data_IF_882164312546
#
_entry.id   IF_882164312546
#
_cell.length_a   1.000
_cell.length_b   1.000
_cell.length_c   1.000
_cell.angle_alpha   90.00
_cell.angle_beta   90.00
_cell.angle_gamma   90.00
#
_symmetry.space_group_name_H-M   'P 1'
#
loop_
_entity.id
_entity.type
_entity.pdbx_description
1 polymer ?
#
# COMPACT_ATOMS: atom_id res chain seq x y z
N UNK A 1 -16.84 -12.15 -59.62
CA UNK A 1 -16.32 -13.73 -60.27
C UNK A 1 -16.26 -14.35 -58.64
N UNK A 2 -16.79 -16.02 -58.56
CA UNK A 2 -16.28 -17.01 -58.93
C UNK A 2 -15.11 -17.67 -59.13
N UNK A 3 -15.13 -18.76 -58.52
CA UNK A 3 -15.68 -19.40 -57.95
C UNK A 3 -15.23 -20.86 -57.40
N UNK A 4 -15.93 -21.28 -56.25
CA UNK A 4 -15.35 -22.68 -56.33
C UNK A 4 -14.64 -24.19 -55.86
N UNK A 5 -14.49 -24.61 -54.80
CA UNK A 5 -14.19 -26.02 -54.11
C UNK A 5 -12.60 -26.25 -53.63
N UNK A 6 -12.60 -27.22 -52.30
CA UNK A 6 -12.51 -28.57 -52.58
C UNK A 6 -10.97 -28.99 -52.47
N UNK A 7 -10.51 -29.77 -51.73
CA UNK A 7 -10.83 -30.51 -50.47
C UNK A 7 -10.50 -32.18 -50.16
N UNK A 8 -10.00 -32.43 -49.11
CA UNK A 8 -9.43 -33.96 -48.87
C UNK A 8 -7.65 -34.07 -49.57
N UNK A 9 -6.88 -34.90 -48.92
CA UNK A 9 -6.98 -36.51 -48.02
C UNK A 9 -5.45 -36.26 -47.37
N UNK A 10 -5.32 -36.68 -46.49
CA UNK A 10 -5.47 -38.46 -46.40
C UNK A 10 -5.21 -38.72 -44.38
N UNK A 11 -5.78 -40.11 -44.74
CA UNK A 11 -5.86 -40.70 -43.16
C UNK A 11 -4.79 -41.83 -42.73
N UNK A 12 -4.86 -42.24 -41.79
CA UNK A 12 -3.09 -43.40 -41.21
C UNK A 12 -3.46 -44.00 -40.34
N UNK A 13 -4.35 -44.12 -39.17
CA UNK A 13 -4.57 -45.13 -38.18
C UNK A 13 -3.19 -45.57 -37.54
N UNK A 14 -3.62 -46.60 -36.05
CA UNK A 14 -2.80 -47.24 -35.19
C UNK A 14 -2.22 -46.64 -34.22
N UNK A 15 -2.29 -47.06 -32.75
CA UNK A 15 -3.22 -48.00 -31.87
C UNK A 15 -2.79 -47.62 -30.57
N UNK A 16 -3.61 -48.03 -29.75
CA UNK A 16 -4.48 -49.50 -29.14
C UNK A 16 -4.83 -50.12 -28.12
N UNK A 17 -5.29 -48.84 -27.28
CA UNK A 17 -5.80 -49.98 -25.49
C UNK A 17 -4.78 -50.61 -24.63
N UNK A 18 -4.71 -49.97 -23.28
CA UNK A 18 -5.00 -50.92 -22.61
C UNK A 18 -6.40 -50.65 -21.36
N UNK A 19 -6.79 -51.91 -20.53
CA UNK A 19 -7.53 -51.68 -19.27
C UNK A 19 -7.86 -52.83 -19.07
N UNK A 20 -7.24 -53.16 -18.04
CA UNK A 20 -7.15 -54.75 -17.15
C UNK A 20 -7.52 -54.53 -15.30
N UNK A 21 -8.32 -55.08 -14.71
CA UNK A 21 -8.59 -55.04 -13.59
C UNK A 21 -7.83 -56.15 -12.87
N UNK A 22 -8.02 -55.55 -11.14
CA UNK A 22 -8.75 -56.19 -10.37
C UNK A 22 -7.47 -57.36 -9.44
N UNK A 23 -8.13 -57.24 -8.09
CA UNK A 23 -7.52 -58.09 -7.30
C UNK A 23 -6.13 -57.50 -5.91
N UNK A 24 -6.24 -57.44 -5.23
CA UNK A 24 -6.95 -57.94 -4.24
C UNK A 24 -5.74 -58.96 -2.84
N UNK A 25 -5.31 -57.71 -1.74
CA UNK A 25 -5.18 -58.40 -0.72
C UNK A 25 -5.27 -57.68 0.39
N UNK A 26 -6.07 -58.12 1.47
CA UNK A 26 -6.68 -57.81 2.58
C UNK A 26 -6.05 -58.32 4.01
N UNK A 27 -5.84 -57.39 4.96
CA UNK A 27 -5.57 -57.15 6.29
C UNK A 27 -6.45 -56.72 7.35
N UNK A 28 -7.45 -57.25 7.93
CA UNK A 28 -7.79 -57.03 9.17
C UNK A 28 -6.61 -56.76 10.24
N UNK A 29 -6.16 -56.01 11.03
CA UNK A 29 -7.18 -55.80 12.90
C UNK A 29 -7.21 -54.60 13.08
N UNK A 30 -7.97 -53.52 13.61
CA UNK A 30 -8.44 -53.89 14.97
C UNK A 30 -9.50 -52.67 15.77
N UNK A 31 -10.61 -53.13 16.06
CA UNK A 31 -11.78 -52.29 16.98
C UNK A 31 -11.45 -52.08 18.35
N UNK A 32 -11.65 -50.90 18.67
CA UNK A 32 -12.33 -50.55 20.04
C UNK A 32 -14.10 -49.77 19.82
N UNK A 33 -14.57 -50.09 20.41
CA UNK A 33 -15.60 -49.39 21.06
C UNK A 33 -16.11 -49.43 21.97
N UNK A 34 -17.31 -48.33 23.02
CA UNK A 34 -18.08 -48.24 23.52
C UNK A 34 -18.79 -46.95 23.91
N UNK A 35 -20.22 -46.96 23.59
CA UNK A 35 -21.18 -47.46 24.03
C UNK A 35 -21.03 -47.23 25.63
N UNK A 36 -22.08 -46.98 26.67
CA UNK A 36 -23.65 -46.17 26.64
C UNK A 36 -24.01 -44.97 26.96
N UNK A 37 -24.88 -44.21 26.31
CA UNK A 37 -26.34 -44.32 26.49
C UNK A 37 -26.83 -43.73 28.16
N UNK A 38 -28.02 -43.37 28.28
CA UNK A 38 -29.10 -42.40 27.46
C UNK A 38 -29.99 -41.54 28.40
N UNK A 39 -31.08 -40.64 27.83
CA UNK A 39 -32.46 -40.15 28.40
C UNK A 39 -31.94 -38.68 28.00
N UNK A 40 -33.29 -37.42 28.21
CA UNK A 40 -34.64 -37.81 27.92
C UNK A 40 -35.16 -37.62 26.35
N UNK A 41 -36.18 -37.00 26.49
CA UNK A 41 -37.22 -37.20 25.49
C UNK A 41 -38.38 -36.46 25.52
N UNK A 42 -39.13 -36.83 24.15
CA UNK A 42 -40.54 -35.68 23.75
C UNK A 42 -40.53 -34.85 22.17
N UNK A 43 -40.87 -35.24 21.51
CA UNK A 43 -42.36 -35.73 21.21
C UNK A 43 -43.34 -34.47 21.09
N UNK A 44 -44.04 -33.94 20.03
CA UNK A 44 -44.51 -34.23 18.42
C UNK A 44 -44.96 -33.08 17.89
N UNK A 45 -45.71 -32.65 16.62
CA UNK A 45 -47.05 -32.28 15.79
C UNK A 45 -48.14 -32.09 16.81
N UNK A 46 -48.91 -30.57 16.24
CA UNK A 46 -50.33 -30.80 15.15
C UNK A 46 -50.38 -29.20 15.21
N UNK A 47 -50.46 -28.72 14.06
CA UNK A 47 -51.76 -28.88 13.09
C UNK A 47 -53.16 -28.04 13.26
N UNK A 48 -53.29 -26.96 12.85
CA UNK A 48 -54.94 -26.66 12.45
C UNK A 48 -54.83 -25.91 11.05
N UNK A 49 -55.37 -26.66 10.07
CA UNK A 49 -55.75 -25.85 9.01
C UNK A 49 -57.24 -24.56 9.18
N UNK A 50 -57.11 -23.78 8.97
CA UNK A 50 -58.17 -22.87 8.93
C UNK A 50 -58.54 -22.39 6.99
N UNK A 51 -59.68 -22.69 6.89
CA UNK A 51 -60.24 -22.89 4.94
C UNK A 51 -60.18 -20.97 4.89
N UNK A 52 -60.19 -21.12 3.72
CA UNK A 52 -60.10 -19.85 2.83
C UNK A 52 -61.49 -19.37 2.69
N UNK A 53 -61.84 -17.80 2.92
CA UNK A 53 -62.56 -16.94 2.53
C UNK A 53 -62.08 -15.61 1.70
N UNK A 54 -62.39 -15.39 0.73
CA UNK A 54 -61.66 -14.32 -0.06
C UNK A 54 -62.12 -13.10 -0.11
N UNK A 55 -61.37 -12.06 -0.31
CA UNK A 55 -62.04 -11.04 -1.28
C UNK A 55 -60.76 -10.20 -1.99
N UNK A 56 -60.78 -9.97 -3.01
CA UNK A 56 -59.61 -9.34 -3.69
C UNK A 56 -59.82 -7.67 -3.39
N UNK A 57 -58.51 -6.92 -2.74
CA UNK A 57 -58.28 -5.87 -3.28
C UNK A 57 -56.99 -5.78 -3.73
N UNK A 58 -56.82 -5.34 -4.83
CA UNK A 58 -55.43 -5.07 -5.49
C UNK A 58 -54.48 -3.77 -5.14
N UNK A 59 -53.79 -4.07 -4.35
CA UNK A 59 -52.80 -2.70 -4.33
C UNK A 59 -51.23 -3.69 -3.88
N UNK A 60 -50.39 -3.09 -4.80
CA UNK A 60 -49.01 -3.24 -5.43
C UNK A 60 -47.77 -3.00 -4.35
N UNK A 61 -47.81 -3.72 -3.40
CA UNK A 61 -46.50 -4.13 -2.29
C UNK A 61 -45.05 -3.97 -3.76
N UNK A 62 -44.53 -2.42 -3.40
CA UNK A 62 -43.27 -2.14 -4.07
C UNK A 62 -42.47 -2.40 -3.41
N UNK A 63 -41.28 -3.14 -3.80
CA UNK A 63 -39.80 -3.38 -2.74
C UNK A 63 -39.14 -1.87 -2.57
N UNK A 64 -38.93 -1.95 -1.12
CA UNK A 64 -38.30 -0.79 -1.08
C UNK A 64 -36.37 -1.20 -0.97
N UNK A 65 -36.62 -1.53 -2.38
CA UNK A 65 -34.83 -1.43 -2.39
C UNK A 65 -34.48 -0.09 -3.09
N UNK A 66 -34.60 1.21 -2.89
CA UNK A 66 -34.45 2.18 -3.21
C UNK A 66 -33.61 2.75 -1.98
N UNK A 67 -33.88 2.56 -0.94
CA UNK A 67 -33.54 3.13 0.66
C UNK A 67 -31.79 2.28 0.53
N UNK A 68 -31.87 1.12 0.56
CA UNK A 68 -30.78 0.85 0.65
C UNK A 68 -29.86 0.62 -0.17
N UNK A 69 -30.17 1.13 -1.04
CA UNK A 69 -29.04 1.43 -2.49
C UNK A 69 -28.89 2.51 -2.34
N UNK A 70 -29.73 3.83 -2.15
CA UNK A 70 -29.40 4.90 -1.73
C UNK A 70 -28.29 4.99 -0.75
N UNK A 71 -28.25 4.57 0.33
CA UNK A 71 -27.56 4.11 1.43
C UNK A 71 -25.91 3.81 0.86
N UNK A 72 -25.81 2.70 0.26
CA UNK A 72 -25.09 1.90 -0.38
C UNK A 72 -24.26 3.22 -0.84
N UNK A 73 -24.66 3.90 -2.03
CA UNK A 73 -24.43 4.89 -3.04
C UNK A 73 -23.53 6.24 -1.99
N UNK A 74 -24.40 6.22 -1.16
CA UNK A 74 -23.37 7.36 -0.40
C UNK A 74 -22.25 6.86 0.16
N UNK A 75 -21.97 5.28 0.19
CA UNK A 75 -20.18 5.31 1.05
C UNK A 75 -19.12 5.47 0.05
N UNK A 76 -18.87 6.23 0.72
CA UNK A 76 -17.29 7.44 -0.37
C UNK A 76 -16.65 5.99 -0.15
N UNK A 77 -15.99 5.65 -1.28
CA UNK A 77 -14.98 4.39 -1.93
C UNK A 77 -13.58 5.00 -1.92
N UNK A 78 -13.16 5.18 -0.38
CA UNK A 78 -11.80 4.99 -0.04
C UNK A 78 -10.67 4.07 -0.53
N UNK A 79 -9.61 5.03 -0.50
CA UNK A 79 -8.58 4.49 -1.27
C UNK A 79 -7.93 3.06 -0.62
N UNK A 80 -7.01 2.49 -1.20
CA UNK A 80 -6.19 1.88 0.02
C UNK A 80 -5.63 2.62 1.51
N UNK A 81 -4.67 3.43 0.77
CA UNK A 81 -4.13 4.82 1.92
C UNK A 81 -4.51 5.31 2.60
N UNK A 82 -5.82 5.85 1.73
CA UNK A 82 -6.72 6.38 2.88
C UNK A 82 -7.43 5.10 4.36
N UNK A 83 -8.10 4.14 3.69
CA UNK A 83 -8.07 2.93 4.92
C UNK A 83 -7.13 2.74 5.40
N UNK A 84 -5.36 2.98 5.32
CA UNK A 84 -4.54 2.45 6.35
C UNK A 84 -4.26 3.66 7.05
N UNK A 85 -4.25 4.96 6.41
CA UNK A 85 -4.34 5.83 7.45
C UNK A 85 -5.40 5.97 8.21
N UNK A 86 -6.66 5.75 8.15
CA UNK A 86 -7.93 5.78 9.12
C UNK A 86 -7.47 4.70 10.19
N UNK A 87 -7.21 3.32 9.26
CA UNK A 87 -6.99 2.33 10.52
C UNK A 87 -5.76 2.71 11.94
N UNK A 88 -4.76 3.34 11.21
CA UNK A 88 -3.36 3.85 11.91
C UNK A 88 -3.75 4.97 12.69
N UNK A 89 -4.16 6.07 12.41
CA UNK A 89 -3.95 7.52 13.20
C UNK A 89 -5.47 7.01 14.72
N UNK A 90 -4.25 7.68 15.64
CA UNK A 90 -4.17 7.42 17.21
C UNK A 90 -5.10 8.49 17.26
N UNK A 91 -5.11 9.53 16.69
CA UNK A 91 -5.78 11.28 17.87
C UNK A 91 -6.26 11.70 16.39
N UNK A 92 -6.94 12.54 17.34
CA UNK A 92 -7.75 13.49 16.37
C UNK A 92 -8.06 14.76 16.76
N UNK A 93 -8.00 16.45 16.53
CA UNK A 93 -8.29 17.62 16.67
C UNK A 93 -9.32 18.01 16.26
N UNK A 94 -10.40 18.96 16.26
CA UNK A 94 -11.42 19.32 15.71
C UNK A 94 -12.55 18.82 14.35
N UNK A 95 -12.97 17.40 14.95
CA UNK A 95 -13.23 16.28 14.09
C UNK A 95 -12.01 16.05 12.85
N UNK A 96 -10.62 16.17 12.54
CA UNK A 96 -9.91 15.85 11.68
C UNK A 96 -8.76 14.97 12.41
N UNK A 97 -8.56 13.74 11.71
CA UNK A 97 -7.73 12.58 12.15
C UNK A 97 -6.47 12.62 11.77
N UNK A 98 -5.18 12.37 12.73
CA UNK A 98 -4.09 12.37 12.88
C UNK A 98 -3.32 11.17 13.26
N UNK A 99 -2.02 10.87 12.46
CA UNK A 99 -1.26 10.09 12.96
C UNK A 99 -0.67 10.78 13.90
N UNK A 100 0.16 9.94 14.49
CA UNK A 100 1.41 10.47 15.12
C UNK A 100 2.67 9.70 15.17
N UNK A 101 4.27 10.65 15.27
CA UNK A 101 5.58 9.62 14.59
C UNK A 101 5.27 8.20 14.85
N UNK A 102 5.10 7.68 15.42
CA UNK A 102 4.51 6.34 16.08
C UNK A 102 4.24 5.71 15.49
N UNK A 103 2.44 6.46 15.29
CA UNK A 103 1.21 5.21 13.99
C UNK A 103 1.93 5.66 12.47
N UNK A 104 2.80 6.82 12.06
CA UNK A 104 3.37 6.76 11.09
C UNK A 104 4.32 5.55 10.83
N UNK A 105 5.11 5.18 11.59
CA UNK A 105 5.89 4.37 11.34
C UNK A 105 5.70 2.59 11.97
N UNK A 106 4.53 2.33 12.41
CA UNK A 106 3.71 1.38 12.54
C UNK A 106 2.96 1.35 11.19
N UNK A 107 2.26 2.03 10.98
CA UNK A 107 1.69 1.80 9.36
C UNK A 107 2.70 1.80 7.90
N UNK A 108 3.29 1.65 8.10
CA UNK A 108 4.58 1.35 7.47
C UNK A 108 5.26 0.01 7.36
N UNK A 109 5.85 -0.67 8.62
CA UNK A 109 6.14 -1.46 9.59
C UNK A 109 5.08 -2.92 9.32
N UNK A 110 4.11 -2.61 10.04
CA UNK A 110 3.07 -3.20 10.45
C UNK A 110 1.73 -3.69 9.66
N UNK A 111 1.26 -5.04 9.64
CA UNK A 111 0.19 -4.90 9.46
C UNK A 111 -1.28 -4.25 9.88
N UNK A 112 -1.48 -4.39 11.68
CA UNK A 112 -2.67 -4.11 12.19
C UNK A 112 -2.07 -3.36 13.09
N UNK A 113 -2.66 -2.23 13.50
CA UNK A 113 -2.40 -0.87 14.23
C UNK A 113 -2.52 -1.87 16.16
N UNK A 114 -1.57 -1.08 17.02
CA UNK A 114 -1.50 -1.92 18.22
C UNK A 114 -3.12 -2.02 19.30
N UNK A 115 -3.70 -2.63 19.51
CA UNK A 115 -4.65 -2.56 20.20
C UNK A 115 -5.22 -1.28 20.78
N UNK A 116 -6.35 -0.88 21.01
CA UNK A 116 -6.83 0.62 21.47
C UNK A 116 -8.20 0.73 21.55
N UNK A 117 -8.66 1.40 22.85
CA UNK A 117 -10.17 1.25 23.18
C UNK A 117 -10.92 2.71 22.77
N UNK A 118 -9.83 3.74 22.42
CA UNK A 118 -10.87 4.56 21.45
C UNK A 118 -9.69 5.55 20.92
N UNK A 119 -9.69 6.33 20.25
CA UNK A 119 -8.66 7.51 19.64
C UNK A 119 -8.71 8.78 20.98
N UNK A 120 -7.96 9.13 21.02
CA UNK A 120 -6.92 10.61 21.81
C UNK A 120 -7.39 11.57 21.41
N UNK A 121 -8.59 12.27 21.84
CA UNK A 121 -9.08 14.04 21.23
C UNK A 121 -8.06 14.30 22.02
N UNK A 122 -7.69 15.62 20.72
CA UNK A 122 -6.33 16.41 21.56
C UNK A 122 -6.78 17.90 21.73
N UNK A 123 -6.10 18.39 22.88
CA UNK A 123 -6.75 20.35 23.03
C UNK A 123 -5.70 21.29 22.48
N UNK A 124 -5.90 22.66 22.52
CA UNK A 124 -4.99 23.33 22.28
C UNK A 124 -3.62 23.38 22.60
N UNK A 125 -4.07 22.94 24.28
CA UNK A 125 -2.94 22.81 25.22
C UNK A 125 -2.05 21.70 24.96
N UNK A 126 -2.20 20.78 24.09
CA UNK A 126 -1.59 19.55 23.48
C UNK A 126 -0.99 19.94 22.45
N UNK A 127 -1.42 20.64 21.09
CA UNK A 127 -0.95 21.28 20.42
C UNK A 127 -0.19 22.55 20.48
N UNK A 128 0.29 23.18 21.55
CA UNK A 128 1.46 23.52 22.26
C UNK A 128 2.30 23.23 22.38
N UNK A 129 1.63 21.83 23.27
CA UNK A 129 3.30 21.04 23.49
C UNK A 129 3.47 20.11 22.86
N UNK A 130 3.40 19.85 21.74
CA UNK A 130 3.44 19.09 20.18
C UNK A 130 4.65 19.92 19.19
N UNK A 131 4.10 21.11 19.66
CA UNK A 131 5.00 22.08 19.14
C UNK A 131 6.29 22.23 19.78
N UNK A 132 6.42 22.94 20.83
CA UNK A 132 7.38 22.60 22.01
C UNK A 132 8.41 21.35 21.57
N UNK A 133 7.86 20.01 21.20
CA UNK A 133 8.32 18.84 21.88
C UNK A 133 9.47 18.58 20.31
N UNK A 134 8.64 19.51 18.80
CA UNK A 134 8.70 19.27 17.68
C UNK A 134 10.87 19.48 17.28
N UNK A 135 11.74 19.24 17.18
CA UNK A 135 12.74 19.25 17.39
C UNK A 135 12.84 20.42 15.68
N UNK A 136 13.99 21.74 15.58
CA UNK A 136 14.37 22.67 14.38
C UNK A 136 14.83 21.66 13.46
N UNK A 137 15.05 21.36 11.81
CA UNK A 137 15.41 20.74 10.86
C UNK A 137 16.55 20.66 11.24
N UNK A 138 17.59 21.63 11.85
CA UNK A 138 18.97 21.06 11.55
C UNK A 138 19.39 20.37 13.13
N UNK A 139 18.20 19.90 14.08
CA UNK A 139 18.27 18.52 15.12
C UNK A 139 17.82 17.59 14.44
N UNK A 140 17.41 17.60 13.21
CA UNK A 140 16.91 15.68 11.98
C UNK A 140 18.14 14.88 12.53
N UNK A 141 17.41 13.72 12.76
CA UNK A 141 18.81 12.44 12.97
C UNK A 141 17.69 11.38 12.24
N UNK A 142 18.47 10.28 12.07
CA UNK A 142 17.51 8.39 11.64
C UNK A 142 16.51 8.41 12.99
N UNK A 143 16.77 8.61 14.12
CA UNK A 143 15.74 8.35 14.99
C UNK A 143 15.00 9.71 15.60
N UNK A 144 14.52 10.70 14.84
CA UNK A 144 13.43 11.79 14.65
C UNK A 144 12.13 11.36 15.13
N UNK A 145 11.60 10.36 14.14
CA UNK A 145 10.35 9.65 14.85
C UNK A 145 10.23 8.94 16.09
N UNK A 146 10.68 7.77 15.97
CA UNK A 146 11.06 7.13 17.57
C UNK A 146 11.37 7.66 18.23
N UNK A 147 12.12 9.12 18.46
CA UNK A 147 12.05 10.14 19.82
C UNK A 147 11.47 10.67 20.30
N UNK A 148 10.05 10.87 19.02
CA UNK A 148 8.88 11.63 19.31
C UNK A 148 8.22 10.75 19.95
N UNK A 149 7.84 9.94 19.58
CA UNK A 149 6.88 8.79 19.54
C UNK A 149 5.06 9.12 19.36
N UNK A 150 4.72 9.65 20.66
CA UNK A 150 3.64 10.33 20.40
C UNK A 150 3.47 11.61 20.78
N UNK A 151 4.55 12.24 20.58
CA UNK A 151 4.44 13.71 20.90
C UNK A 151 4.39 14.38 19.75
N UNK A 152 3.90 13.89 18.26
CA UNK A 152 3.46 15.29 17.07
C UNK A 152 2.30 14.57 16.44
N UNK A 153 2.32 15.31 15.20
CA UNK A 153 1.01 15.02 14.49
C UNK A 153 1.35 15.31 12.60
N UNK A 154 0.77 14.16 12.25
CA UNK A 154 0.78 14.02 10.70
C UNK A 154 -0.23 13.75 10.27
N UNK A 155 -0.43 14.69 9.86
CA UNK A 155 -1.93 14.68 8.58
C UNK A 155 -1.88 13.55 7.68
N UNK A 156 -3.44 13.42 7.00
CA UNK A 156 -3.00 12.51 5.67
C UNK A 156 -2.15 13.31 4.58
N UNK A 157 -2.69 14.16 3.91
CA UNK A 157 -1.59 15.14 3.20
C UNK A 157 0.01 14.59 3.36
N UNK A 158 0.54 14.70 4.12
CA UNK A 158 1.74 14.50 5.17
C UNK A 158 2.18 13.10 4.92
N UNK A 159 1.54 11.91 5.59
CA UNK A 159 1.34 10.77 5.05
C UNK A 159 1.65 10.40 3.86
N UNK A 160 0.49 11.26 2.70
CA UNK A 160 0.97 10.62 1.30
C UNK A 160 2.58 11.21 0.67
N UNK A 161 2.98 12.14 1.07
CA UNK A 161 4.34 12.66 1.29
C UNK A 161 5.71 11.98 1.65
N UNK A 162 5.22 11.16 2.97
CA UNK A 162 6.26 10.58 3.62
C UNK A 162 6.52 9.32 3.20
N UNK A 163 5.47 8.65 2.48
CA UNK A 163 5.25 7.53 2.01
C UNK A 163 5.72 7.46 0.49
N UNK A 164 5.77 8.80 -0.17
CA UNK A 164 6.32 8.72 -1.40
C UNK A 164 7.90 8.98 -1.48
N UNK A 165 8.58 9.46 -0.16
CA UNK A 165 9.72 9.52 0.18
C UNK A 165 10.82 8.31 0.04
N UNK A 166 9.81 7.13 0.81
CA UNK A 166 10.39 5.97 1.79
C UNK A 166 11.34 5.29 0.50
N UNK A 167 10.38 4.96 -0.63
CA UNK A 167 11.04 4.51 -1.94
C UNK A 167 11.78 5.09 -3.34
N UNK A 168 11.81 6.54 -2.82
CA UNK A 168 12.70 7.38 -4.02
C UNK A 168 14.32 7.48 -3.97
N UNK A 169 14.82 6.89 -4.68
CA UNK A 169 16.09 7.21 -5.18
C UNK A 169 16.52 8.43 -5.15
N UNK A 170 18.37 8.64 -4.49
CA UNK A 170 18.53 9.97 -4.45
C UNK A 170 18.56 10.86 -5.69
N UNK A 171 19.20 10.29 -6.88
CA UNK A 171 18.50 11.04 -8.11
C UNK A 171 17.05 11.70 -7.80
N UNK A 172 15.94 11.32 -7.54
CA UNK A 172 14.59 11.48 -7.80
C UNK A 172 14.34 12.56 -6.43
N UNK A 173 15.61 12.99 -5.44
CA UNK A 173 15.42 13.86 -5.06
C UNK A 173 15.33 15.12 -5.10
N UNK A 174 16.11 15.73 -6.08
CA UNK A 174 16.19 16.90 -6.49
C UNK A 174 15.24 17.06 -7.45
N UNK A 175 14.44 16.11 -8.41
CA UNK A 175 13.28 16.24 -8.61
C UNK A 175 11.89 16.59 -7.77
N UNK A 176 12.20 16.07 -6.75
CA UNK A 176 11.02 16.24 -5.54
C UNK A 176 11.12 17.71 -5.33
N UNK A 177 12.44 18.14 -4.81
CA UNK A 177 12.61 19.08 -4.36
C UNK A 177 12.38 20.69 -5.32
N UNK A 178 12.74 20.24 -6.80
CA UNK A 178 12.36 21.41 -7.59
C UNK A 178 10.56 21.47 -8.03
N UNK A 179 9.53 19.98 -7.42
CA UNK A 179 8.49 20.04 -7.61
C UNK A 179 7.69 20.92 -6.65
N UNK A 180 8.31 21.40 -5.32
CA UNK A 180 8.38 22.49 -4.88
C UNK A 180 8.53 23.79 -4.76
N UNK A 181 10.22 23.89 -5.28
CA UNK A 181 10.51 25.15 -5.56
C UNK A 181 9.65 25.50 -6.69
N UNK A 182 8.28 26.41 -6.56
CA UNK A 182 7.50 26.74 -7.65
C UNK A 182 8.06 27.95 -8.29
N UNK A 183 9.12 29.28 -7.81
CA UNK A 183 9.53 30.40 -8.16
C UNK A 183 10.65 29.57 -8.67
N UNK A 184 11.69 28.93 -8.49
CA UNK A 184 12.71 28.67 -8.65
C UNK A 184 14.21 29.01 -7.76
N UNK A 185 13.78 29.41 -6.70
CA UNK A 185 14.58 30.38 -6.03
C UNK A 185 15.82 29.48 -5.04
N UNK A 186 15.56 28.32 -5.58
CA UNK A 186 16.50 26.82 -4.54
C UNK A 186 15.97 26.48 -2.73
N UNK A 187 14.53 27.08 -2.76
CA UNK A 187 14.44 27.03 -1.54
C UNK A 187 12.18 26.79 -1.71
N UNK A 188 12.23 26.29 -0.90
CA UNK A 188 10.57 25.77 -0.32
C UNK A 188 9.90 26.46 0.45
N UNK A 189 9.27 27.71 0.68
CA UNK A 189 8.77 28.00 2.04
C UNK A 189 7.24 27.16 2.32
N UNK A 190 7.07 27.80 3.18
CA UNK A 190 5.58 26.87 3.99
C UNK A 190 4.23 26.89 2.84
N UNK A 191 4.52 28.02 2.51
CA UNK A 191 2.75 27.87 1.10
C UNK A 191 3.44 27.14 0.30
N UNK A 192 4.82 26.83 -0.54
CA UNK A 192 4.92 26.12 -1.44
C UNK A 192 4.27 24.49 -0.90
N UNK A 193 5.34 23.90 0.38
CA UNK A 193 5.02 22.80 0.88
C UNK A 193 3.55 22.80 0.71
N UNK A 194 2.72 23.19 1.31
CA UNK A 194 1.28 23.43 1.52
C UNK A 194 0.40 23.20 -0.03
N UNK A 195 1.30 23.51 -1.56
CA UNK A 195 0.51 23.32 -2.62
C UNK A 195 -0.05 22.00 -2.75
N UNK A 196 0.81 21.09 -1.70
CA UNK A 196 0.48 20.05 -2.20
C UNK A 196 -1.19 19.59 -1.53
N UNK A 197 -1.34 20.17 -0.56
CA UNK A 197 -2.47 19.86 0.29
C UNK A 197 -3.93 20.24 -0.86
N UNK A 198 -3.36 21.34 -1.53
CA UNK A 198 -4.41 21.83 -2.81
C UNK A 198 -4.46 20.79 -3.79
N UNK A 199 -3.61 20.27 -4.35
CA UNK A 199 -3.10 19.38 -5.61
C UNK A 199 -3.70 17.89 -5.23
N UNK A 200 -3.33 17.57 -4.12
CA UNK A 200 -4.30 16.29 -3.47
C UNK A 200 -6.07 16.43 -3.31
N UNK A 201 -6.25 17.40 -2.51
CA UNK A 201 -7.64 17.62 -2.89
C UNK A 201 -8.30 17.66 -4.38
N UNK A 202 -7.76 18.47 -4.99
CA UNK A 202 -8.05 18.84 -6.15
C UNK A 202 -8.41 17.45 -6.77
N UNK A 203 -7.17 17.07 -6.94
CA UNK A 203 -6.95 15.24 -7.94
C UNK A 203 -7.84 14.25 -7.18
N UNK A 204 -9.07 14.50 -5.94
CA UNK A 204 -9.46 14.44 -5.39
C UNK A 204 -10.98 14.14 -5.86
N UNK A 205 -11.31 15.38 -5.86
CA UNK A 205 -12.79 16.02 -6.27
C UNK A 205 -13.15 15.31 -7.35
N UNK A 206 -11.69 15.63 -8.50
CA UNK A 206 -11.74 15.36 -9.77
C UNK A 206 -12.45 13.77 -10.00
N UNK A 207 -11.69 13.02 -9.09
CA UNK A 207 -11.53 11.30 -9.04
C UNK A 207 -13.25 11.00 -8.55
N UNK A 208 -14.01 12.20 -8.18
CA UNK A 208 -15.01 11.50 -7.29
C UNK A 208 -16.13 12.64 -8.26
N UNK A 209 -15.85 13.34 -9.18
CA UNK A 209 -16.80 14.33 -10.13
C UNK A 209 -17.64 15.51 -8.89
N UNK A 210 -16.38 15.70 -8.14
CA UNK A 210 -17.05 16.85 -7.22
C UNK A 210 -16.82 17.91 -7.48
N UNK A 211 -18.17 19.32 -7.85
CA UNK A 211 -17.66 20.34 -8.71
C UNK A 211 -16.44 21.25 -7.81
N UNK A 212 -15.65 22.02 -8.99
CA UNK A 212 -14.91 22.88 -8.39
C UNK A 212 -15.07 24.04 -7.53
N UNK A 213 -14.11 24.57 -7.06
CA UNK A 213 -14.44 25.60 -6.45
C UNK A 213 -15.00 26.82 -7.56
N UNK A 214 -14.46 26.94 -8.80
CA UNK A 214 -15.10 27.57 -9.54
C UNK A 214 -16.54 27.79 -10.05
N UNK A 215 -17.31 25.90 -10.05
CA UNK A 215 -18.55 25.70 -10.35
C UNK A 215 -19.13 26.19 -8.94
N UNK A 216 -18.92 25.68 -7.95
CA UNK A 216 -19.53 26.11 -6.48
C UNK A 216 -19.82 27.42 -6.72
N UNK A 217 -18.92 28.36 -6.33
CA UNK A 217 -19.14 30.10 -6.72
C UNK A 217 -19.96 30.91 -7.57
N UNK A 218 -20.00 30.01 -9.00
CA UNK A 218 -20.96 30.41 -9.97
C UNK A 218 -22.38 29.70 -9.35
N UNK A 219 -22.16 28.57 -8.59
CA UNK A 219 -23.80 28.10 -8.38
C UNK A 219 -24.04 29.06 -7.05
N UNK A 220 -23.34 29.44 -6.71
CA UNK A 220 -23.34 31.13 -5.20
C UNK A 220 -24.41 32.11 -6.29
N UNK A 221 -23.56 32.73 -7.39
CA UNK A 221 -23.45 33.68 -7.23
C UNK A 221 -25.08 33.82 -8.44
N UNK A 222 -25.74 32.37 -8.83
CA UNK A 222 -27.15 32.35 -9.33
C UNK A 222 -27.84 32.58 -8.32
N UNK A 223 -27.60 31.70 -7.24
CA UNK A 223 -28.88 32.03 -6.31
C UNK A 223 -28.89 33.25 -5.35
N UNK A 224 -27.99 34.42 -5.72
CA UNK A 224 -28.01 36.07 -5.16
C UNK A 224 -29.18 36.91 -5.73
N UNK A 225 -29.92 36.27 -7.17
CA UNK A 225 -30.86 37.30 -7.34
C UNK A 225 -31.90 37.05 -6.70
N UNK A 226 -32.20 36.25 -6.21
CA UNK A 226 -34.01 36.01 -5.16
C UNK A 226 -33.78 36.26 -3.73
N UNK A 227 -32.99 37.65 -3.44
CA UNK A 227 -33.35 37.50 -2.12
C UNK A 227 -33.12 39.02 -1.75
N UNK A 228 -34.14 39.70 -1.86
CA UNK A 228 -34.55 41.61 -1.65
C UNK A 228 -34.43 41.10 0.25
N UNK A 229 -33.50 41.92 0.71
CA UNK A 229 -33.86 42.23 1.94
C UNK A 229 -32.41 42.42 3.14
N UNK A 230 -32.63 43.44 3.32
CA UNK A 230 -31.47 44.03 4.74
C UNK A 230 -30.20 43.68 4.75
N UNK A 231 -29.42 44.70 4.83
CA UNK A 231 -28.09 44.20 5.33
C UNK A 231 -27.93 44.31 7.06
N UNK A 232 -27.29 42.69 7.34
CA UNK A 232 -26.48 43.29 8.96
C UNK A 232 -25.36 43.07 8.67
N UNK A 233 -24.23 43.94 9.19
CA UNK A 233 -22.51 43.65 8.73
C UNK A 233 -22.60 42.04 10.07
N UNK A 234 -21.83 41.14 9.54
CA UNK A 234 -21.14 40.48 10.62
C UNK A 234 -20.02 39.84 10.18
N UNK A 235 -18.42 39.90 10.69
CA UNK A 235 -17.61 39.34 10.48
C UNK A 235 -17.23 37.84 10.38
N UNK A 236 -17.05 37.30 9.35
CA UNK A 236 -16.12 36.15 9.20
C UNK A 236 -16.82 35.24 8.82
N UNK A 237 -16.72 34.95 7.29
CA UNK A 237 -17.14 33.79 6.33
C UNK A 237 -16.20 33.93 5.25
N UNK A 238 -15.07 33.60 5.45
CA UNK A 238 -14.29 33.27 4.50
C UNK A 238 -13.09 31.69 5.20
N UNK A 239 -13.58 30.45 5.57
CA UNK A 239 -13.68 29.28 5.73
C UNK A 239 -13.94 28.00 5.18
N UNK A 240 -15.07 27.91 4.52
CA UNK A 240 -15.76 26.89 4.17
C UNK A 240 -15.84 26.65 2.81
N UNK A 241 -15.00 26.05 1.93
CA UNK A 241 -15.02 25.65 0.81
C UNK A 241 -14.34 24.47 0.47
N UNK A 242 -13.72 24.12 1.57
CA UNK A 242 -12.28 22.92 1.60
C UNK A 242 -12.75 22.00 2.84
N UNK A 243 -13.87 21.79 3.72
CA UNK A 243 -14.60 21.20 4.42
C UNK A 243 -15.16 19.89 3.21
N UNK A 244 -14.66 19.11 3.22
CA UNK A 244 -15.09 17.64 2.78
C UNK A 244 -15.42 16.43 4.06
N UNK A 245 -16.68 16.68 4.14
CA UNK A 245 -17.08 15.80 5.61
C UNK A 245 -17.71 13.97 4.46
N UNK A 246 -16.21 13.76 5.11
CA UNK A 246 -16.22 12.21 4.71
C UNK A 246 -17.15 11.19 5.44
N UNK A 247 -17.39 11.59 6.91
CA UNK A 247 -18.42 11.12 7.64
C UNK A 247 -17.28 10.31 8.26
N UNK A 248 -15.90 10.54 7.77
CA UNK A 248 -14.66 9.65 8.66
C UNK A 248 -13.89 10.68 9.25
N UNK A 249 -13.93 11.78 9.08
CA UNK A 249 -12.56 12.78 9.34
C UNK A 249 -11.56 13.09 8.88
N UNK A 250 -11.76 13.06 7.61
CA UNK A 250 -10.21 12.61 6.81
C UNK A 250 -10.64 14.13 5.91
N UNK A 251 -10.60 15.55 6.32
CA UNK A 251 -10.46 16.42 6.08
C UNK A 251 -8.73 16.77 5.69
N UNK A 252 -8.73 17.38 4.31
CA UNK A 252 -7.78 16.94 3.74
C UNK A 252 -6.40 18.46 3.72
N UNK A 253 -7.18 19.97 3.89
CA UNK A 253 -6.55 20.59 4.40
C UNK A 253 -6.49 20.61 6.25
N UNK A 254 -5.51 20.92 6.49
CA UNK A 254 -5.68 20.96 7.72
C UNK A 254 -5.15 22.70 8.63
N UNK A 255 -6.28 22.93 9.37
CA UNK A 255 -5.64 24.77 10.21
C UNK A 255 -4.60 24.80 11.29
N UNK A 256 -3.65 23.86 11.50
CA UNK A 256 -3.12 24.18 12.44
C UNK A 256 -1.61 23.14 12.13
N UNK A 257 -0.86 23.53 13.05
CA UNK A 257 0.91 23.26 12.86
C UNK A 257 1.08 21.97 13.07
N UNK A 258 1.41 21.17 12.31
CA UNK A 258 2.09 19.73 12.25
C UNK A 258 3.52 20.18 12.68
N UNK A 259 3.73 18.28 12.88
CA UNK A 259 4.87 17.99 12.99
C UNK A 259 6.02 18.46 11.79
N UNK A 260 5.48 18.28 10.68
CA UNK A 260 6.50 17.82 9.39
C UNK A 260 6.81 19.73 8.88
N UNK A 261 5.48 20.61 9.32
CA UNK A 261 5.69 22.05 9.27
C UNK A 261 6.49 23.11 9.96
N UNK A 262 6.49 22.51 11.42
CA UNK A 262 7.23 22.76 12.25
C UNK A 262 8.92 22.94 12.39
N UNK A 263 9.00 21.66 11.76
CA UNK A 263 10.43 20.83 11.82
C UNK A 263 11.02 21.71 10.74
N UNK A 264 10.38 22.01 9.52
CA UNK A 264 10.93 22.55 8.17
C UNK A 264 10.71 23.88 8.17
N UNK A 265 9.77 24.46 8.78
CA UNK A 265 9.64 26.34 8.40
C UNK A 265 9.39 26.82 10.43
N UNK A 266 9.75 25.86 10.96
CA UNK A 266 9.67 26.35 12.41
C UNK A 266 8.94 26.90 13.04
N UNK A 267 8.94 27.03 14.45
CA UNK A 267 7.53 27.18 15.27
C UNK A 267 6.78 28.58 14.82
N UNK A 268 7.28 29.65 13.70
CA UNK A 268 6.79 30.65 13.28
C UNK A 268 6.38 30.83 11.87
N UNK A 269 6.54 29.32 11.26
CA UNK A 269 6.66 28.95 9.70
C UNK A 269 7.17 30.09 8.68
N UNK A 270 8.42 30.80 9.29
CA UNK A 270 9.54 31.94 8.35
C UNK A 270 10.74 30.99 8.55
N UNK A 271 11.00 30.26 8.84
CA UNK A 271 12.28 29.34 8.25
C UNK A 271 12.11 29.09 6.93
N UNK A 272 13.08 28.91 6.10
CA UNK A 272 13.17 28.12 4.06
C UNK A 272 13.61 26.96 4.35
N UNK A 273 13.09 26.07 3.55
CA UNK A 273 13.71 24.56 3.35
C UNK A 273 14.28 24.39 2.15
N UNK A 274 15.82 24.32 2.31
CA UNK A 274 17.05 24.26 1.07
C UNK A 274 16.90 22.83 0.78
N UNK A 275 17.45 22.60 -0.21
CA UNK A 275 18.01 21.11 -0.68
C UNK A 275 18.33 20.00 -0.14
N UNK A 276 19.79 20.80 0.39
CA UNK A 276 20.20 19.77 1.67
C UNK A 276 20.04 19.67 2.76
N UNK A 277 18.84 20.32 3.37
CA UNK A 277 18.06 20.27 4.41
C UNK A 277 16.79 19.04 3.73
N UNK A 278 16.16 19.17 2.77
CA UNK A 278 15.41 18.23 2.68
C UNK A 278 15.90 17.19 1.93
N UNK A 279 17.16 16.74 1.51
CA UNK A 279 17.42 15.68 0.96
C UNK A 279 17.91 14.76 2.74
N UNK A 280 18.65 15.50 3.19
CA UNK A 280 19.16 15.13 4.62
C UNK A 280 17.90 14.43 5.72
N UNK A 281 16.33 15.45 5.29
CA UNK A 281 15.44 14.86 6.17
C UNK A 281 15.02 13.58 5.83
N UNK A 282 15.17 13.54 3.86
CA UNK A 282 14.36 12.12 3.35
C UNK A 282 15.42 11.29 3.65
N UNK A 283 17.07 11.28 3.48
CA UNK A 283 17.95 10.18 4.05
C UNK A 283 17.77 9.68 5.27
N UNK A 284 17.14 10.77 6.33
CA UNK A 284 16.99 10.02 7.61
C UNK A 284 15.45 9.27 8.06
N UNK A 285 14.83 9.74 6.93
CA UNK A 285 13.09 9.06 7.13
C UNK A 285 13.88 7.97 6.55
N UNK A 286 14.40 7.78 5.32
CA UNK A 286 14.65 6.14 4.83
C UNK A 286 14.97 5.26 5.46
N UNK A 287 16.30 5.88 6.42
CA UNK A 287 17.32 4.66 7.40
C UNK A 287 16.70 4.22 8.30
N UNK A 288 15.70 5.65 9.14
CA UNK A 288 14.98 5.49 10.22
C UNK A 288 13.69 4.00 9.96
N UNK A 289 13.37 3.96 8.87
CA UNK A 289 12.44 3.01 8.64
C UNK A 289 13.33 1.53 8.23
N UNK A 290 14.09 1.92 7.54
CA UNK A 290 15.10 0.53 7.27
C UNK A 290 15.84 -0.26 8.75
N UNK A 291 16.20 0.94 9.66
CA UNK A 291 16.24 0.19 10.98
C UNK A 291 14.87 -0.42 11.39
N UNK A 292 14.07 0.07 11.17
CA UNK A 292 12.91 -0.79 12.47
C UNK A 292 12.94 -1.85 11.68
N UNK A 293 12.24 -1.78 9.95
CA UNK A 293 12.72 -3.45 9.43
C UNK A 293 13.87 -4.40 9.57
N UNK A 294 15.15 -3.40 9.97
CA UNK A 294 16.11 -4.18 10.43
C UNK A 294 15.65 -5.00 12.06
N UNK A 295 16.49 -4.50 12.96
CA UNK A 295 15.72 -4.62 14.23
C UNK A 295 14.58 -5.30 14.24
N UNK A 296 13.62 -5.51 13.89
CA UNK A 296 12.40 -6.86 13.95
C UNK A 296 12.90 -8.16 13.49
N UNK A 297 13.89 -8.09 13.00
CA UNK A 297 14.69 -9.74 12.66
C UNK A 297 15.78 -9.72 13.89
N UNK A 298 16.71 -8.96 13.50
CA UNK A 298 17.55 -9.10 14.42
C UNK A 298 17.74 -9.57 15.88
N UNK A 299 16.45 -9.23 16.28
CA UNK A 299 15.85 -9.25 18.27
C UNK A 299 16.81 -9.13 18.33
N UNK A 300 17.86 -7.74 18.48
CA UNK A 300 19.26 -7.05 19.28
C UNK A 300 20.60 -7.61 19.05
N UNK A 301 20.30 -8.27 18.20
CA UNK A 301 21.90 -8.78 17.51
C UNK A 301 22.42 -7.83 16.27
N UNK A 302 23.45 -7.44 15.95
CA UNK A 302 24.35 -6.67 15.39
C UNK A 302 23.92 -6.98 13.79
N UNK A 303 23.77 -8.12 13.72
CA UNK A 303 23.56 -8.71 12.09
C UNK A 303 22.27 -9.48 12.22
N UNK A 304 21.57 -9.43 11.20
CA UNK A 304 20.14 -10.49 10.33
C UNK A 304 20.97 -11.82 10.30
N UNK A 305 20.42 -12.89 10.11
CA UNK A 305 20.37 -14.20 9.39
C UNK A 305 20.46 -14.12 8.15
N UNK A 306 20.76 -15.04 7.24
CA UNK A 306 20.59 -14.81 5.79
C UNK A 306 19.35 -15.29 5.00
N UNK A 307 19.20 -15.99 5.99
CA UNK A 307 17.28 -16.40 5.91
C UNK A 307 16.48 -15.20 6.63
N UNK A 308 16.55 -14.85 7.74
CA UNK A 308 15.88 -13.26 7.61
C UNK A 308 15.60 -12.09 6.53
N UNK A 309 17.36 -11.76 6.05
CA UNK A 309 17.04 -11.23 5.03
C UNK A 309 16.34 -11.66 3.91
N UNK A 310 16.45 -12.89 3.45
CA UNK A 310 15.43 -13.40 2.62
C UNK A 310 13.97 -12.92 2.83
N UNK A 311 13.19 -13.08 4.51
CA UNK A 311 11.99 -13.02 4.77
C UNK A 311 11.96 -11.34 4.37
N UNK A 312 13.04 -10.82 5.02
CA UNK A 312 12.19 -9.12 4.67
C UNK A 312 12.11 -8.73 3.21
N UNK A 313 13.21 -9.18 2.18
CA UNK A 313 13.02 -8.85 0.98
C UNK A 313 11.66 -9.65 -0.11
N UNK A 314 11.15 -10.69 0.72
CA UNK A 314 10.04 -11.62 0.07
C UNK A 314 8.96 -10.88 0.59
N UNK A 315 8.91 -10.39 1.92
CA UNK A 315 7.67 -9.41 2.97
C UNK A 315 6.89 -9.03 1.81
N UNK A 316 7.00 -8.65 0.60
CA UNK A 316 5.93 -6.92 0.07
C UNK A 316 5.92 -7.85 -1.73
N UNK A 317 6.28 -8.81 -1.67
CA UNK A 317 6.23 -9.69 -3.25
C UNK A 317 4.95 -10.66 -3.20
N UNK A 318 4.56 -10.75 -4.44
CA UNK A 318 3.55 -11.43 -4.71
C UNK A 318 3.37 -12.74 -5.02
N UNK A 319 4.23 -13.38 -3.97
CA UNK A 319 4.43 -15.50 -4.41
C UNK A 319 3.45 -15.32 -3.50
N UNK A 320 3.05 -16.93 -3.77
CA UNK A 320 2.09 -17.68 -2.80
C UNK A 320 2.87 -18.90 -1.90
N UNK A 321 2.69 -19.52 -1.02
CA UNK A 321 3.11 -19.80 -0.01
C UNK A 321 4.14 -20.70 -0.63
N UNK A 322 3.77 -21.64 -1.24
CA UNK A 322 4.47 -22.71 -1.72
C UNK A 322 5.60 -22.47 -2.12
N UNK A 323 6.09 -21.33 -3.05
CA UNK A 323 7.41 -20.72 -3.84
C UNK A 323 7.74 -19.64 -2.63
N UNK A 324 7.36 -18.92 -1.79
CA UNK A 324 7.74 -18.53 -0.59
C UNK A 324 8.72 -19.37 0.19
N UNK A 325 7.77 -20.87 0.60
CA UNK A 325 9.32 -21.56 0.60
C UNK A 325 10.28 -22.82 -0.01
N UNK A 326 10.04 -22.44 -1.13
CA UNK A 326 10.83 -22.87 -1.96
C UNK A 326 12.12 -21.59 -2.48
N UNK A 327 11.96 -20.98 -2.18
CA UNK A 327 12.64 -19.81 -1.90
C UNK A 327 13.80 -19.66 -0.79
N UNK A 328 13.17 -20.20 0.76
CA UNK A 328 14.17 -20.34 1.82
C UNK A 328 14.63 -21.25 1.98
N UNK A 329 14.24 -22.47 1.23
CA UNK A 329 14.72 -24.00 1.31
C UNK A 329 15.84 -24.11 0.09
N UNK A 330 15.82 -23.82 -0.86
CA UNK A 330 16.91 -23.00 -1.79
C UNK A 330 18.23 -22.29 -0.87
N UNK A 331 17.79 -21.13 -0.14
CA UNK A 331 18.58 -20.27 0.73
C UNK A 331 19.60 -21.16 1.92
N UNK A 332 18.80 -21.95 2.08
CA UNK A 332 19.00 -22.88 3.69
C UNK A 332 19.91 -24.01 3.12
N UNK A 333 19.89 -24.42 1.68
CA UNK A 333 20.38 -25.85 1.44
C UNK A 333 22.05 -25.09 0.32
N UNK A 334 22.05 -23.79 -0.03
CA UNK A 334 23.37 -23.36 -0.49
C UNK A 334 24.02 -22.68 0.68
N UNK A 335 23.22 -21.78 1.21
CA UNK A 335 23.86 -20.84 2.52
C UNK A 335 24.26 -21.61 3.80
N UNK A 336 25.49 -22.30 3.99
CA UNK A 336 25.56 -23.00 5.18
C UNK A 336 26.38 -22.67 6.02
N UNK A 337 27.00 -21.18 5.54
CA UNK A 337 27.91 -20.47 6.70
C UNK A 337 27.07 -19.10 7.24
N UNK A 338 26.70 -19.19 8.27
CA UNK A 338 25.78 -17.72 8.76
C UNK A 338 27.17 -17.24 9.39
N UNK A 339 27.14 -16.16 8.38
CA UNK A 339 28.03 -15.00 8.18
C UNK A 339 27.04 -13.29 9.05
N UNK A 340 26.09 -13.56 8.83
CA UNK A 340 24.83 -12.56 8.52
C UNK A 340 24.97 -11.31 8.13
N UNK A 341 24.50 -10.71 8.10
CA UNK A 341 24.14 -9.29 7.25
C UNK A 341 24.27 -8.42 7.73
N UNK A 342 25.13 -7.23 7.94
CA UNK A 342 25.16 -6.14 9.03
C UNK A 342 24.23 -4.85 8.45
N UNK A 343 23.97 -3.94 9.25
CA UNK A 343 22.46 -3.34 9.05
C UNK A 343 23.18 -2.18 7.63
N UNK A 344 24.62 -1.96 7.45
CA UNK A 344 24.76 -0.93 6.42
C UNK A 344 24.80 -1.63 5.24
N UNK A 345 25.01 -2.87 5.18
CA UNK A 345 25.10 -4.09 3.79
C UNK A 345 23.56 -4.23 3.46
N UNK A 346 22.35 -4.19 4.62
CA UNK A 346 20.95 -4.29 3.94
C UNK A 346 20.81 -3.19 3.97
N UNK A 347 21.19 -1.86 4.74
CA UNK A 347 20.91 -0.55 4.07
C UNK A 347 21.24 0.32 2.63
N UNK A 348 22.48 -0.33 2.03
CA UNK A 348 22.98 -0.35 0.63
C UNK A 348 22.35 -0.98 -0.41
N UNK A 349 21.90 -2.15 0.30
CA UNK A 349 21.09 -3.04 -0.53
C UNK A 349 20.01 -2.64 -0.82
N UNK A 350 19.17 -1.50 0.31
CA UNK A 350 17.59 -1.23 0.11
C UNK A 350 17.90 0.35 -0.59
N UNK A 351 18.95 0.89 -0.52
CA UNK A 351 19.01 1.71 -1.75
C UNK A 351 19.71 1.68 -3.48
N UNK A 352 19.96 0.27 -3.38
CA UNK A 352 19.85 -0.20 -4.80
C UNK A 352 19.12 -0.37 -5.28
N UNK A 353 18.15 -1.08 -4.32
CA UNK A 353 16.82 -1.23 -4.95
C UNK A 353 15.40 -0.35 -5.15
N UNK A 354 16.09 0.66 -4.09
CA UNK A 354 14.88 2.39 -4.80
C UNK A 354 15.62 2.89 -6.06
N UNK A 355 16.96 2.07 -7.02
CA UNK A 355 17.47 2.31 -8.25
C UNK A 355 17.31 1.63 -9.03
N UNK A 356 16.17 0.35 -9.17
CA UNK A 356 16.18 -0.69 -10.08
C UNK A 356 15.84 -0.31 -11.15
N UNK A 357 14.63 0.97 -11.40
CA UNK A 357 14.32 1.36 -12.62
C UNK A 357 15.58 1.55 -13.61
N UNK A 358 16.50 2.28 -12.46
CA UNK A 358 18.10 2.69 -13.56
C UNK A 358 19.33 1.57 -13.83
N UNK A 359 18.77 0.23 -12.79
CA UNK A 359 19.78 -0.80 -13.35
C UNK A 359 18.81 -1.59 -14.05
N UNK A 360 17.80 -1.71 -14.31
CA UNK A 360 17.13 -1.73 -15.63
C UNK A 360 17.16 -1.27 -17.02
N UNK A 361 17.61 0.20 -17.14
CA UNK A 361 18.22 0.80 -17.97
C UNK A 361 19.78 0.42 -18.35
N UNK A 362 20.17 0.45 -17.16
CA UNK A 362 21.65 0.06 -17.60
C UNK A 362 22.00 -1.61 -18.26
N UNK A 363 20.98 -2.14 -17.44
CA UNK A 363 21.16 -3.66 -17.75
C UNK A 363 20.40 -3.68 -18.98
N UNK A 364 19.90 -2.71 -19.81
CA UNK A 364 18.75 -2.75 -20.97
C UNK A 364 19.30 -3.79 -22.31
N UNK A 365 20.42 -3.50 -22.27
CA UNK A 365 21.12 -4.89 -23.54
C UNK A 365 21.11 -5.99 -23.39
N UNK A 366 21.05 -6.54 -22.13
CA UNK A 366 21.40 -7.93 -21.46
C UNK A 366 19.98 -8.57 -21.65
N UNK A 367 19.44 -7.34 -20.72
CA UNK A 367 17.63 -7.91 -20.88
C UNK A 367 16.80 -7.78 -22.28
N UNK A 368 17.14 -7.12 -23.34
CA UNK A 368 17.03 -7.31 -24.60
C UNK A 368 17.29 -8.36 -25.37
N UNK A 369 18.21 -9.47 -25.09
CA UNK A 369 19.38 -10.36 -25.60
C UNK A 369 18.72 -11.82 -24.33
N UNK A 370 17.95 -11.87 -23.81
CA UNK A 370 17.72 -12.31 -22.53
C UNK A 370 18.80 -12.98 -22.01
N UNK A 371 19.39 -12.29 -21.86
CA UNK A 371 20.78 -12.85 -21.25
C UNK A 371 21.18 -12.72 -20.17
N UNK A 372 21.42 -13.69 -19.31
CA UNK A 372 21.32 -13.59 -18.05
C UNK A 372 22.42 -12.94 -16.97
N UNK A 373 22.45 -12.59 -15.80
CA UNK A 373 23.63 -11.84 -15.45
C UNK A 373 24.37 -12.08 -14.62
N UNK A 374 26.20 -12.03 -15.05
CA UNK A 374 26.65 -12.66 -13.79
C UNK A 374 27.01 -12.04 -12.65
N UNK A 375 27.96 -12.24 -11.52
CA UNK A 375 27.77 -11.96 -10.28
C UNK A 375 28.93 -11.00 -10.16
N UNK A 376 29.90 -10.81 -11.30
CA UNK A 376 30.95 -9.68 -11.46
C UNK A 376 29.99 -8.64 -12.16
N UNK A 377 29.69 -8.75 -13.15
CA UNK A 377 28.19 -7.53 -13.74
C UNK A 377 26.48 -7.16 -12.76
N UNK A 378 26.54 -8.08 -12.35
CA UNK A 378 25.81 -7.23 -11.14
C UNK A 378 26.52 -6.57 -9.86
N UNK A 379 27.44 -7.05 -9.24
CA UNK A 379 28.36 -5.97 -8.83
C UNK A 379 29.04 -4.70 -9.29
N UNK A 380 29.41 -4.41 -10.58
CA UNK A 380 29.79 -3.49 -11.04
C UNK A 380 28.62 -2.30 -11.57
N UNK A 381 27.60 -3.35 -11.75
CA UNK A 381 26.18 -2.77 -12.47
C UNK A 381 25.45 -2.02 -11.06
N UNK A 382 25.43 -2.74 -9.70
CA UNK A 382 25.05 -1.90 -8.51
C UNK A 382 25.69 -0.72 -8.11
N UNK A 383 27.29 -0.59 -8.15
CA UNK A 383 28.28 -0.03 -7.61
C UNK A 383 27.56 1.43 -8.35
N UNK A 384 28.00 1.27 -10.36
CA UNK A 384 27.67 2.46 -11.23
C UNK A 384 25.92 2.78 -10.51
N UNK A 385 25.27 2.23 -10.24
CA UNK A 385 23.90 2.70 -10.39
C UNK A 385 23.93 3.17 -8.79
N UNK A 386 24.35 2.77 -7.42
CA UNK A 386 24.51 3.57 -6.09
C UNK A 386 25.30 4.45 -5.68
N UNK A 387 26.60 4.18 -6.31
CA UNK A 387 28.14 4.64 -6.12
C UNK A 387 28.90 4.33 -4.70
N UNK A 388 28.03 2.60 -4.54
CA UNK A 388 28.38 2.17 -3.74
C UNK A 388 28.48 1.01 -3.84
N UNK A 389 29.78 -0.01 -3.64
CA UNK A 389 29.70 -2.02 -3.66
C UNK A 389 29.21 -2.20 -2.65
N UNK A 390 28.73 -3.82 -2.89
CA UNK A 390 27.82 -4.02 -1.88
C UNK A 390 29.12 -5.30 -1.51
N UNK A 391 28.99 -5.94 -0.60
CA UNK A 391 30.00 -6.87 -0.13
C UNK A 391 29.91 -8.41 -1.14
N UNK A 392 30.72 -9.74 -0.88
CA UNK A 392 31.03 -10.37 -1.92
C UNK A 392 29.67 -11.31 -1.07
N UNK A 393 29.86 -10.90 0.22
CA UNK A 393 29.00 -12.07 0.84
C UNK A 393 27.22 -11.84 0.51
N UNK A 394 27.50 -10.42 0.94
CA UNK A 394 25.52 -10.34 0.29
C UNK A 394 25.71 -10.12 -1.09
N UNK A 395 26.17 -10.46 -2.17
CA UNK A 395 26.03 -10.56 -3.51
C UNK A 395 25.80 -12.31 -3.65
N UNK A 396 26.84 -13.08 -2.84
CA UNK A 396 26.34 -14.58 -2.82
C UNK A 396 25.24 -15.24 -2.19
N UNK A 397 25.09 -14.28 -1.62
CA UNK A 397 22.84 -14.74 -0.54
C UNK A 397 22.16 -14.16 -1.54
N UNK A 398 22.11 -12.93 -2.63
CA UNK A 398 21.02 -12.72 -3.06
C UNK A 398 21.33 -13.40 -4.83
N UNK A 399 22.45 -13.86 -5.05
CA UNK A 399 22.11 -14.89 -5.64
C UNK A 399 21.76 -16.36 -5.47
N UNK A 400 22.27 -17.45 -4.17
CA UNK A 400 22.12 -17.92 -3.56
C UNK A 400 20.67 -17.96 -3.52
N UNK A 401 19.83 -16.95 -2.97
CA UNK A 401 18.46 -16.72 -2.95
C UNK A 401 17.74 -16.88 -4.55
N UNK A 402 17.91 -16.00 -5.41
CA UNK A 402 17.41 -15.75 -6.52
C UNK A 402 17.89 -16.60 -7.73
N UNK A 403 18.40 -17.31 -8.10
CA UNK A 403 19.23 -18.02 -9.10
C UNK A 403 18.29 -19.40 -8.94
N UNK A 404 17.12 -19.50 -9.46
CA UNK A 404 16.47 -20.93 -9.76
C UNK A 404 17.06 -22.07 -10.45
N UNK A 405 17.74 -22.23 -11.50
CA UNK A 405 18.17 -23.15 -12.36
C UNK A 405 19.58 -23.85 -11.51
N UNK A 406 20.49 -22.56 -11.14
CA UNK A 406 21.22 -23.27 -10.25
C UNK A 406 22.99 -22.65 -11.21
N UNK A 407 22.57 -21.92 -12.23
CA UNK A 407 23.47 -21.80 -13.43
C UNK A 407 24.45 -20.53 -12.96
N UNK A 408 24.12 -20.34 -11.77
CA UNK A 408 25.47 -18.88 -11.32
C UNK A 408 24.89 -17.74 -11.73
N UNK A 409 24.03 -17.35 -12.64
CA UNK A 409 23.40 -15.84 -13.02
C UNK A 409 22.21 -15.37 -12.42
N UNK A 410 21.76 -14.55 -13.11
CA UNK A 410 20.82 -13.97 -12.50
C UNK A 410 19.89 -13.58 -13.99
N UNK A 411 18.33 -14.25 -14.09
CA UNK A 411 18.02 -13.71 -15.17
C UNK A 411 16.60 -12.51 -14.67
N UNK A 412 16.21 -11.98 -15.74
CA UNK A 412 14.91 -10.75 -15.52
C UNK A 412 13.99 -10.93 -14.57
N UNK A 413 13.70 -12.50 -14.72
CA UNK A 413 12.35 -12.52 -13.78
C UNK A 413 12.77 -13.24 -12.42
N UNK A 414 13.77 -13.57 -11.86
CA UNK A 414 14.35 -14.21 -10.75
C UNK A 414 14.75 -12.84 -10.05
N UNK A 415 15.28 -12.38 -10.36
CA UNK A 415 15.94 -10.54 -9.34
C UNK A 415 14.50 -9.74 -9.85
N UNK A 416 14.55 -9.28 -11.25
CA UNK A 416 13.83 -7.67 -11.38
C UNK A 416 12.64 -7.87 -11.24
N UNK A 417 12.09 -9.02 -11.79
CA UNK A 417 10.14 -9.01 -11.63
C UNK A 417 10.06 -9.33 -10.21
N UNK A 418 10.97 -9.99 -9.21
CA UNK A 418 10.52 -9.76 -7.98
C UNK A 418 10.21 -8.61 -6.69
N UNK A 419 11.68 -8.34 -7.38
CA UNK A 419 11.93 -7.02 -7.03
C UNK A 419 11.32 -5.53 -7.15
N UNK A 420 10.93 -5.54 -8.16
CA UNK A 420 9.69 -4.56 -8.80
C UNK A 420 8.90 -4.47 -7.88
N UNK A 421 8.02 -5.70 -7.37
CA UNK A 421 6.74 -5.52 -6.81
C UNK A 421 7.02 -5.49 -5.22
N UNK A 422 8.38 -5.90 -4.58
CA UNK A 422 9.08 -5.62 -3.37
C UNK A 422 9.08 -4.25 -3.27
N UNK A 423 9.56 -2.88 -4.62
CA UNK A 423 10.02 -1.61 -3.82
C UNK A 423 8.67 -1.23 -4.18
N UNK A 424 7.50 -0.99 -4.04
CA UNK A 424 6.24 -0.68 -3.90
C UNK A 424 5.94 -0.98 -2.14
N UNK A 425 6.59 -1.51 -1.62
CA UNK A 425 6.16 -1.80 -0.13
C UNK A 425 4.42 -2.77 0.38
N UNK A 426 4.05 -3.38 -0.71
CA UNK A 426 3.06 -3.74 -0.83
C UNK A 426 1.63 -2.06 -0.87
N UNK A 427 2.01 -0.98 -1.31
CA UNK A 427 0.89 0.13 -1.02
C UNK A 427 0.92 0.30 -2.92
N UNK A 428 1.34 -0.40 -3.81
CA UNK A 428 0.69 -0.53 -5.22
C UNK A 428 -0.46 -1.70 -4.82
N UNK A 429 -1.51 -0.87 -4.92
CA UNK A 429 -2.59 -1.89 -5.34
C UNK A 429 -2.66 -2.32 -6.87
N UNK A 430 -2.16 -3.21 -7.35
CA UNK A 430 -2.69 -4.52 -7.65
C UNK A 430 -4.05 -4.59 -7.34
N UNK A 431 -5.01 -4.17 -7.69
CA UNK A 431 -6.51 -4.23 -7.28
C UNK A 431 -6.09 -6.17 -8.01
N UNK A 432 -6.13 -7.45 -7.78
CA UNK A 432 -6.57 -8.38 -7.65
C UNK A 432 -8.04 -7.86 -7.49
N UNK A 433 -8.88 -7.95 -9.15
CA UNK A 433 -9.67 -8.05 -9.07
C UNK A 433 -10.29 -9.86 -8.36
N UNK A 434 -10.86 -9.33 -7.22
CA UNK A 434 -11.09 -10.35 -6.22
C UNK A 434 -12.42 -10.28 -6.14
N UNK A 435 -13.42 -11.21 -5.69
CA UNK A 435 -14.76 -11.03 -5.65
C UNK A 435 -15.72 -10.66 -6.99
N UNK A 436 -16.75 -10.49 -7.16
CA UNK A 436 -17.73 -10.51 -8.37
C UNK A 436 -17.25 -9.73 -9.35
N UNK A 437 -16.96 -8.48 -9.09
CA UNK A 437 -16.49 -7.70 -10.37
C UNK A 437 -15.51 -8.36 -10.93
N UNK A 438 -14.40 -8.87 -10.45
CA UNK A 438 -13.52 -9.98 -11.08
C UNK A 438 -13.99 -10.81 -12.32
N UNK A 439 -15.18 -11.44 -11.50
CA UNK A 439 -15.60 -12.67 -12.20
C UNK A 439 -16.57 -11.99 -13.16
N UNK A 440 -17.45 -11.25 -13.28
CA UNK A 440 -18.16 -10.49 -13.84
C UNK A 440 -17.15 -9.57 -15.55
N UNK A 441 -15.67 -9.22 -15.22
CA UNK A 441 -14.63 -8.61 -16.04
C UNK A 441 -14.24 -10.05 -17.03
N UNK A 442 -13.97 -10.96 -16.27
CA UNK A 442 -13.78 -12.35 -16.78
C UNK A 442 -14.77 -12.65 -17.85
N UNK A 443 -15.97 -13.10 -17.32
CA UNK A 443 -17.38 -13.43 -18.06
C UNK A 443 -17.40 -12.39 -19.27
N UNK A 444 -17.22 -11.10 -19.39
CA UNK A 444 -17.85 -10.27 -20.30
C UNK A 444 -16.56 -10.48 -21.49
N UNK A 445 -15.11 -10.50 -20.95
CA UNK A 445 -14.34 -11.07 -22.25
C UNK A 445 -14.17 -12.57 -22.66
N UNK A 446 -14.87 -13.25 -22.03
CA UNK A 446 -15.24 -14.61 -22.74
C UNK A 446 -16.32 -14.67 -23.36
N UNK A 447 -17.16 -13.47 -23.18
CA UNK A 447 -18.08 -13.41 -23.80
C UNK A 447 -18.32 -12.69 -25.38
N UNK A 448 -17.56 -11.61 -25.25
CA UNK A 448 -16.46 -11.00 -26.20
C UNK A 448 -15.29 -11.76 -27.05
N UNK A 449 -15.13 -12.89 -26.77
CA UNK A 449 -14.40 -13.72 -27.83
C UNK A 449 -15.05 -15.07 -28.59
N UNK A 450 -16.68 -14.83 -28.08
CA UNK A 450 -17.02 -15.46 -29.03
C UNK A 450 -18.37 -14.92 -29.69
N UNK A 451 -17.89 -13.92 -29.82
CA UNK A 451 -18.64 -12.99 -31.48
C UNK A 451 -17.81 -12.76 -32.43
#
# INVERSE_FOLDING_TARGET
MASVRRCTLLLGRSLGRYFVSQRSLSTRVNTARARFRPHHAGVLLATSLVVYAGSKSSDGFKPKKKEEDAFAAKAVKLTSRERRFIKFASVQYDGQLYMTPQDFLESVVEQEPRPRLKRRTLTDKDLAALKDATPPLKKGSTQMFRSLRDKGIVSFTEYLFLLSILTKPQSGFRIAFNMFDTDGNERVDKNEFLVMEKIFSHAWRDKRGLPTEEEADKGKAKNKENATGEKKEGQGAQADSDYVDDEQGLQRRHLVDTTLTIHFFGKKGKDELRFEGFRKFMENLQTEVLELEFHEFSKGAETINEVDFAKIMLRYTYLDTDKYDMYLDRLLDRVKDEKGITFEEFRIFCQFLNTLDDFVIAMRMYTLADHPISKDEFHRAVKICTGTSLSPHLVHTVFALFDEDGDGLLSYQEFIAIMKDRLHRGFKSHAKNEGYEAFKDCIKQELKSNT
#
